data_IF_656649315412
#
_entry.id   IF_656649315412
#
_cell.length_a   1.000
_cell.length_b   1.000
_cell.length_c   1.000
_cell.angle_alpha   90.00
_cell.angle_beta   90.00
_cell.angle_gamma   90.00
#
_symmetry.space_group_name_H-M   'P 1'
#
loop_
_entity.id
_entity.type
_entity.pdbx_description
1 polymer ?
#
# COMPACT_ATOMS: atom_id res chain seq x y z
N UNK A 1 0.98 11.75 3.52
CA UNK A 1 1.19 11.98 2.12
C UNK A 1 2.54 12.02 1.34
N UNK A 2 2.55 11.58 0.30
CA UNK A 2 3.83 11.47 -0.83
C UNK A 2 4.10 11.95 -1.72
N UNK A 3 5.81 12.22 -2.00
CA UNK A 3 5.98 13.23 -2.61
C UNK A 3 6.07 12.64 -4.39
N UNK A 4 5.25 13.64 -4.92
CA UNK A 4 5.20 13.20 -6.28
C UNK A 4 6.07 12.84 -6.69
N UNK A 5 7.34 13.23 -6.76
CA UNK A 5 8.58 13.38 -7.21
C UNK A 5 8.92 11.88 -7.65
N UNK A 6 8.32 10.65 -6.49
CA UNK A 6 8.84 9.46 -6.34
C UNK A 6 8.04 8.50 -6.91
N UNK A 7 6.68 8.66 -6.54
CA UNK A 7 5.43 7.71 -7.35
C UNK A 7 4.37 7.76 -8.07
N UNK A 8 5.11 9.80 -8.95
CA UNK A 8 4.80 9.89 -10.56
C UNK A 8 5.57 9.25 -11.31
N UNK A 9 4.90 8.81 -12.71
CA UNK A 9 5.93 8.22 -13.65
C UNK A 9 6.13 9.81 -14.48
N UNK A 10 7.50 10.21 -15.28
CA UNK A 10 7.82 11.38 -15.42
C UNK A 10 6.96 11.75 -16.81
N UNK A 11 6.17 10.68 -17.39
CA UNK A 11 5.48 11.29 -18.22
C UNK A 11 4.24 12.05 -17.86
N UNK A 12 3.35 11.67 -16.89
CA UNK A 12 2.44 12.40 -16.52
C UNK A 12 2.85 14.05 -15.85
N UNK A 13 3.93 13.64 -15.55
CA UNK A 13 4.33 15.07 -14.36
C UNK A 13 5.07 16.02 -15.01
N UNK A 14 5.37 15.58 -16.58
CA UNK A 14 5.65 16.69 -17.65
C UNK A 14 3.97 17.53 -18.21
N UNK A 15 3.06 17.21 -17.69
CA UNK A 15 1.59 17.40 -18.43
C UNK A 15 0.89 18.20 -17.43
N UNK A 16 1.14 17.82 -16.38
CA UNK A 16 0.42 17.96 -14.64
C UNK A 16 1.15 19.36 -13.69
N UNK A 17 0.54 20.10 -13.80
CA UNK A 17 0.57 21.63 -12.80
C UNK A 17 1.26 20.86 -11.59
N UNK A 18 2.31 20.76 -10.81
CA UNK A 18 2.40 20.23 -8.95
C UNK A 18 2.05 21.28 -8.41
N UNK A 19 0.94 21.18 -7.51
CA UNK A 19 0.75 22.41 -6.19
C UNK A 19 1.42 21.99 -4.97
N UNK A 20 2.57 23.02 -4.04
CA UNK A 20 2.66 22.13 -3.30
C UNK A 20 1.72 22.47 -2.13
N UNK A 21 0.88 22.13 -1.31
CA UNK A 21 -0.35 22.48 -0.33
C UNK A 21 0.60 22.35 0.98
N UNK A 22 0.30 23.29 1.92
CA UNK A 22 0.62 23.75 2.74
C UNK A 22 -0.15 23.01 3.98
N UNK A 23 -0.29 22.83 5.35
CA UNK A 23 -0.63 22.67 6.55
C UNK A 23 -1.49 24.16 6.36
N UNK A 24 -3.05 23.78 6.65
CA UNK A 24 -4.10 24.60 7.35
C UNK A 24 -3.03 25.79 8.64
N UNK A 25 -2.93 26.85 8.61
CA UNK A 25 -3.31 27.73 10.16
C UNK A 25 -4.25 27.73 10.70
N UNK A 26 -3.72 28.11 12.22
CA UNK A 26 -5.48 28.01 13.56
C UNK A 26 -5.62 28.30 12.94
N UNK A 27 -5.81 29.85 12.29
CA UNK A 27 -6.70 30.94 11.97
C UNK A 27 -7.54 30.25 10.51
N UNK A 28 -7.12 30.03 9.85
CA UNK A 28 -7.71 28.79 8.62
C UNK A 28 -9.04 27.79 9.16
N UNK A 29 -8.50 27.06 9.75
CA UNK A 29 -8.74 26.08 10.40
C UNK A 29 -10.59 26.19 11.52
N UNK A 30 -9.98 27.78 12.17
CA UNK A 30 -11.15 27.97 13.41
C UNK A 30 -11.85 28.89 12.42
N UNK A 31 -11.51 29.36 11.09
CA UNK A 31 -12.43 29.71 10.21
C UNK A 31 -13.17 28.90 9.20
N UNK A 32 -12.89 27.15 9.23
CA UNK A 32 -13.94 26.68 8.44
C UNK A 32 -14.37 26.06 9.47
N UNK A 33 -14.25 25.81 11.21
CA UNK A 33 -14.93 25.24 11.99
C UNK A 33 -16.14 26.30 12.21
N UNK A 34 -15.89 27.29 12.26
CA UNK A 34 -16.57 28.57 12.01
C UNK A 34 -17.73 28.19 11.39
N UNK A 35 -17.26 28.14 10.23
CA UNK A 35 -18.57 28.38 8.50
C UNK A 35 -18.95 26.99 8.80
N UNK A 36 -18.74 25.71 9.41
CA UNK A 36 -19.26 24.78 9.60
C UNK A 36 -20.26 24.70 10.85
N UNK A 37 -20.11 25.35 11.75
CA UNK A 37 -21.25 25.30 12.57
C UNK A 37 -22.26 26.96 12.40
N UNK A 38 -22.03 27.60 11.38
CA UNK A 38 -22.87 28.68 11.04
C UNK A 38 -23.55 27.94 9.45
N UNK A 39 -23.09 27.29 8.73
CA UNK A 39 -23.85 26.95 7.76
C UNK A 39 -25.14 25.82 7.94
N UNK A 40 -26.10 26.64 6.94
CA UNK A 40 -27.51 25.84 7.33
C UNK A 40 -27.93 24.72 6.38
N UNK A 41 -26.89 25.01 5.68
CA UNK A 41 -27.63 24.22 4.58
C UNK A 41 -26.91 22.83 4.30
N UNK A 42 -25.05 23.13 4.26
CA UNK A 42 -23.78 21.81 4.39
C UNK A 42 -23.13 21.99 5.62
N UNK A 43 -23.83 22.31 6.71
CA UNK A 43 -22.91 22.48 7.98
C UNK A 43 -24.17 22.43 9.54
N UNK A 44 -23.77 22.50 10.25
CA UNK A 44 -24.31 22.31 11.53
C UNK A 44 -25.25 23.28 11.82
N UNK A 45 -25.57 24.45 11.00
CA UNK A 45 -26.46 25.82 11.53
C UNK A 45 -27.79 25.39 12.19
N UNK A 46 -28.43 24.48 12.20
CA UNK A 46 -29.49 23.88 11.78
C UNK A 46 -29.82 23.27 13.48
N UNK A 47 -28.59 23.08 14.24
CA UNK A 47 -28.53 22.23 14.70
C UNK A 47 -28.25 22.65 16.32
N UNK A 48 -27.91 24.30 16.05
CA UNK A 48 -27.44 24.95 17.16
C UNK A 48 -26.87 24.72 18.14
N UNK A 49 -25.77 23.71 17.47
CA UNK A 49 -24.78 23.29 18.45
C UNK A 49 -23.40 24.54 18.75
N UNK A 50 -23.20 24.64 20.05
CA UNK A 50 -22.20 25.89 20.56
C UNK A 50 -21.32 25.14 21.23
N UNK A 51 -20.20 25.43 20.90
CA UNK A 51 -18.77 24.78 21.65
C UNK A 51 -17.67 26.10 22.53
N UNK A 52 -17.67 25.73 24.11
CA UNK A 52 -16.74 26.04 24.69
C UNK A 52 -15.60 27.00 23.93
N UNK A 53 -14.80 27.68 23.96
CA UNK A 53 -13.48 28.26 23.65
C UNK A 53 -12.48 27.30 23.89
N UNK A 54 -12.01 26.66 24.84
CA UNK A 54 -11.33 25.52 25.37
C UNK A 54 -11.62 24.56 24.37
N UNK A 55 -12.97 23.95 24.17
CA UNK A 55 -13.07 22.74 23.75
C UNK A 55 -13.07 22.85 22.08
N UNK A 56 -12.86 24.24 21.09
CA UNK A 56 -12.96 24.83 19.94
C UNK A 56 -11.29 24.66 19.76
N UNK A 57 -10.63 25.32 20.89
CA UNK A 57 -9.31 25.23 20.93
C UNK A 57 -8.27 23.93 20.71
N UNK A 58 -9.43 22.86 21.49
CA UNK A 58 -8.56 21.41 21.35
C UNK A 58 -8.89 20.88 20.27
N UNK A 59 -9.54 20.77 19.49
CA UNK A 59 -10.87 20.49 18.47
C UNK A 59 -9.34 21.15 17.35
N UNK A 60 -8.89 22.59 17.42
CA UNK A 60 -7.89 22.66 16.20
C UNK A 60 -6.32 22.67 16.55
N UNK A 61 -6.24 22.33 18.01
CA UNK A 61 -4.94 21.67 18.42
C UNK A 61 -4.67 20.38 18.10
N UNK A 62 -6.10 19.40 18.01
CA UNK A 62 -5.82 18.25 17.46
C UNK A 62 -5.98 17.92 16.13
N UNK A 63 -6.65 18.65 14.92
CA UNK A 63 -6.47 18.83 14.22
C UNK A 63 -5.07 19.11 13.57
N UNK A 64 -3.94 19.84 13.41
CA UNK A 64 -2.86 19.51 13.72
C UNK A 64 -2.60 19.87 11.80
N UNK A 65 -3.24 21.57 11.21
CA UNK A 65 -3.23 21.85 9.82
C UNK A 65 -4.26 20.98 9.23
N UNK A 66 -5.06 19.97 9.57
CA UNK A 66 -5.70 18.86 8.73
C UNK A 66 -7.22 19.66 9.16
N UNK A 67 -8.16 19.66 8.59
CA UNK A 67 -9.33 20.19 8.32
C UNK A 67 -10.52 19.22 8.79
N UNK A 68 -10.12 18.07 7.77
CA UNK A 68 -11.30 16.80 7.82
C UNK A 68 -10.97 16.18 8.76
N UNK A 69 -10.04 16.79 9.72
CA UNK A 69 -9.78 16.50 11.29
C UNK A 69 -10.75 17.15 12.13
N UNK A 70 -10.75 18.20 12.04
CA UNK A 70 -10.97 19.07 12.68
C UNK A 70 -12.79 18.86 13.18
N UNK A 71 -13.48 18.39 11.60
CA UNK A 71 -14.50 18.65 11.04
C UNK A 71 -15.46 17.03 11.21
N UNK A 72 -14.40 15.64 11.15
CA UNK A 72 -14.59 14.69 11.56
C UNK A 72 -14.88 14.91 13.94
N UNK A 73 -14.00 15.36 14.71
CA UNK A 73 -14.24 15.70 16.02
C UNK A 73 -15.78 16.55 16.18
N UNK A 74 -16.15 17.77 15.23
CA UNK A 74 -17.05 18.28 15.40
C UNK A 74 -18.23 17.66 14.72
N UNK A 75 -18.58 16.75 14.01
CA UNK A 75 -19.80 15.52 13.73
C UNK A 75 -19.70 14.76 15.09
N UNK A 76 -18.66 14.10 15.42
CA UNK A 76 -18.47 13.49 16.77
C UNK A 76 -19.25 14.11 17.72
N UNK A 77 -18.73 14.87 17.79
CA UNK A 77 -19.27 16.26 19.16
C UNK A 77 -21.20 16.51 18.70
N UNK A 78 -21.66 16.88 17.59
CA UNK A 78 -23.06 16.91 17.04
C UNK A 78 -23.77 15.47 17.72
N UNK A 79 -22.89 14.10 17.14
CA UNK A 79 -23.80 13.39 17.49
C UNK A 79 -23.84 12.99 19.48
N UNK A 80 -22.67 13.48 20.21
CA UNK A 80 -22.78 13.64 21.43
C UNK A 80 -23.93 14.59 21.94
N UNK A 81 -24.32 15.69 20.92
CA UNK A 81 -25.18 16.75 21.61
C UNK A 81 -26.60 16.24 21.64
N UNK A 82 -27.06 15.85 20.61
CA UNK A 82 -28.06 14.76 20.31
C UNK A 82 -28.85 13.79 21.07
N UNK A 83 -27.90 12.76 21.26
CA UNK A 83 -27.96 11.88 22.18
C UNK A 83 -28.16 12.17 23.49
N UNK A 84 -27.84 13.42 24.21
CA UNK A 84 -28.24 14.29 25.36
C UNK A 84 -29.41 15.71 25.66
N UNK A 85 -30.31 15.85 24.09
CA UNK A 85 -31.01 16.64 23.84
C UNK A 85 -30.44 17.97 25.01
N UNK A 86 -29.21 18.20 25.27
CA UNK A 86 -28.86 19.54 25.90
C UNK A 86 -28.39 20.99 24.94
N UNK A 87 -28.91 22.07 25.70
CA UNK A 87 -29.09 23.06 24.82
C UNK A 87 -28.04 24.24 25.63
N UNK A 88 -26.85 23.50 25.63
CA UNK A 88 -25.61 23.75 26.45
C UNK A 88 -24.27 23.90 25.74
N UNK A 89 -23.23 24.54 26.00
CA UNK A 89 -22.20 24.79 25.22
C UNK A 89 -21.48 23.51 25.25
N UNK A 90 -21.12 22.83 24.06
CA UNK A 90 -19.92 21.16 24.40
C UNK A 90 -19.04 21.87 24.97
N UNK A 91 -18.57 20.95 26.49
CA UNK A 91 -17.42 21.25 26.73
C UNK A 91 -15.59 20.60 26.79
N UNK A 92 -14.83 21.28 27.24
CA UNK A 92 -13.52 21.00 26.59
C UNK A 92 -13.31 19.12 27.26
N UNK A 93 -14.16 18.89 28.02
CA UNK A 93 -13.76 17.56 28.43
C UNK A 93 -15.06 16.29 27.49
N UNK A 94 -15.45 17.27 27.04
CA UNK A 94 -16.53 15.76 26.11
C UNK A 94 -15.70 15.95 24.85
N UNK A 95 -15.04 16.94 24.33
CA UNK A 95 -13.90 16.73 23.27
C UNK A 95 -12.72 16.09 23.76
N UNK A 96 -12.21 16.27 24.98
CA UNK A 96 -11.32 15.66 25.08
C UNK A 96 -11.26 13.78 24.75
N UNK A 97 -12.56 13.92 25.73
CA UNK A 97 -13.05 12.11 25.70
C UNK A 97 -13.35 11.74 24.45
N UNK A 98 -13.74 12.33 23.34
CA UNK A 98 -14.13 12.13 21.75
C UNK A 98 -12.76 12.08 21.40
N UNK A 99 -11.65 13.08 21.55
CA UNK A 99 -10.28 12.99 20.80
C UNK A 99 -9.38 11.14 21.85
N UNK A 100 -9.78 11.75 22.92
CA UNK A 100 -9.01 10.41 23.46
C UNK A 100 -9.06 8.98 22.92
N UNK A 101 -11.02 9.21 22.79
CA UNK A 101 -11.65 7.63 22.09
C UNK A 101 -10.60 7.21 20.81
N UNK A 102 -10.10 8.19 19.75
CA UNK A 102 -9.19 8.93 18.72
C UNK A 102 -8.02 8.38 18.78
N UNK A 103 -7.73 8.74 20.03
CA UNK A 103 -6.07 8.82 20.51
C UNK A 103 -5.57 7.51 20.99
N UNK A 104 -6.32 6.61 21.64
CA UNK A 104 -6.06 5.66 22.13
C UNK A 104 -5.82 4.54 21.08
N UNK A 105 -6.76 4.98 20.03
CA UNK A 105 -6.66 3.41 18.55
C UNK A 105 -4.77 4.03 18.05
N UNK A 106 -4.46 5.05 17.70
CA UNK A 106 -3.72 5.37 16.82
C UNK A 106 -2.85 6.50 16.67
N UNK A 107 -1.49 6.49 16.85
CA UNK A 107 -0.71 7.90 16.45
C UNK A 107 -0.52 8.06 15.28
N UNK A 108 -0.58 8.22 14.03
CA UNK A 108 -0.54 9.03 12.21
C UNK A 108 0.89 10.09 12.62
N UNK A 109 1.58 10.62 13.06
CA UNK A 109 2.05 11.06 13.12
C UNK A 109 3.98 10.60 14.02
N UNK A 110 3.89 9.29 14.20
CA UNK A 110 4.87 9.00 14.90
C UNK A 110 5.42 7.54 14.01
N UNK A 111 6.67 6.95 14.60
CA UNK A 111 7.12 5.53 14.40
C UNK A 111 6.06 4.56 14.58
N UNK A 112 5.32 4.79 15.05
CA UNK A 112 4.08 3.42 15.65
C UNK A 112 3.15 3.34 13.64
N UNK A 113 2.92 4.23 13.12
CA UNK A 113 2.29 3.82 11.79
C UNK A 113 3.40 2.95 10.87
N UNK A 114 4.50 2.72 11.23
CA UNK A 114 5.25 1.62 10.07
C UNK A 114 5.72 0.68 11.13
N UNK A 115 5.66 0.62 12.57
CA UNK A 115 5.36 -0.50 13.52
C UNK A 115 4.45 -1.30 13.46
N UNK A 116 3.02 -1.18 12.96
CA UNK A 116 2.00 -1.80 12.80
C UNK A 116 1.95 -2.10 11.50
N UNK A 117 2.20 -1.12 10.63
CA UNK A 117 2.36 -1.69 9.33
C UNK A 117 3.66 -3.18 8.80
N UNK A 118 4.90 -3.29 9.82
CA UNK A 118 5.81 -3.81 9.76
C UNK A 118 5.31 -5.64 10.79
N UNK A 119 4.53 -4.95 11.99
CA UNK A 119 3.87 -6.23 12.65
C UNK A 119 2.86 -7.14 11.86
N UNK A 120 1.85 -5.62 11.25
CA UNK A 120 1.18 -6.71 10.14
C UNK A 120 1.74 -7.71 8.74
N UNK A 121 3.10 -7.16 8.44
CA UNK A 121 3.41 -7.67 7.69
C UNK A 121 4.19 -9.37 7.73
N UNK A 122 4.86 -8.90 9.28
CA UNK A 122 5.49 -10.15 9.54
C UNK A 122 4.33 -11.17 10.59
N UNK A 123 3.63 -10.35 10.56
CA UNK A 123 2.35 -11.74 10.95
C UNK A 123 1.64 -12.42 9.75
N UNK A 124 1.45 -11.68 8.99
CA UNK A 124 1.18 -12.61 7.18
C UNK A 124 2.10 -13.86 7.06
N UNK A 125 3.49 -13.11 7.13
CA UNK A 125 5.04 -13.83 6.55
C UNK A 125 5.21 -15.25 7.91
N UNK A 126 4.73 -14.85 9.06
CA UNK A 126 4.99 -15.65 9.92
C UNK A 126 3.93 -16.95 10.26
N UNK A 127 2.56 -16.45 9.33
CA UNK A 127 1.50 -17.20 9.25
C UNK A 127 0.45 -17.16 10.41
N UNK A 128 0.59 -16.06 11.52
CA UNK A 128 -0.56 -16.14 12.22
C UNK A 128 -1.48 -14.89 11.58
N UNK A 129 -2.80 -15.59 11.39
CA UNK A 129 -3.99 -14.95 10.71
C UNK A 129 -4.56 -14.08 11.51
N UNK A 130 -5.00 -14.67 12.99
CA UNK A 130 -5.13 -13.51 14.13
C UNK A 130 -4.36 -12.72 14.23
N UNK A 131 -3.51 -12.29 14.63
CA UNK A 131 -2.29 -11.66 14.67
C UNK A 131 -2.25 -10.59 13.82
N UNK A 132 -2.32 -10.99 12.02
CA UNK A 132 -2.64 -10.36 11.23
C UNK A 132 -3.97 -9.53 11.10
N UNK A 133 -4.99 -10.08 11.19
CA UNK A 133 -6.23 -9.15 11.79
C UNK A 133 -6.61 -8.27 12.48
N UNK A 134 -6.00 -8.98 14.05
CA UNK A 134 -5.63 -7.71 15.02
C UNK A 134 -4.95 -6.52 14.48
N UNK A 135 -3.60 -6.68 13.66
CA UNK A 135 -3.42 -5.14 13.31
C UNK A 135 -3.66 -4.83 12.15
N UNK A 136 -4.37 -5.35 11.02
CA UNK A 136 -5.67 -4.73 10.57
C UNK A 136 -6.52 -4.04 10.85
N UNK A 137 -7.01 -4.45 12.12
CA UNK A 137 -8.15 -4.22 12.33
C UNK A 137 -7.59 -2.85 13.48
N UNK A 138 -6.31 -2.84 13.94
CA UNK A 138 -5.59 -2.01 14.30
C UNK A 138 -4.99 -0.33 13.74
N UNK A 139 -5.11 -1.06 12.53
CA UNK A 139 -4.41 0.53 11.62
C UNK A 139 -5.72 0.57 10.89
N UNK A 140 -7.31 -0.01 10.90
CA UNK A 140 -8.19 0.57 10.55
C UNK A 140 -9.25 1.38 11.59
N UNK A 141 -8.91 0.72 12.69
CA UNK A 141 -8.97 1.95 14.27
C UNK A 141 -8.47 3.04 14.16
N UNK A 142 -7.15 3.04 13.45
CA UNK A 142 -6.85 4.18 13.79
C UNK A 142 -7.24 4.94 12.79
N UNK A 143 -7.85 5.14 11.74
CA UNK A 143 -7.99 5.57 10.46
C UNK A 143 -6.82 5.49 9.47
N UNK A 144 -6.13 4.37 9.82
CA UNK A 144 -5.00 4.54 8.66
C UNK A 144 -5.61 3.89 6.97
N UNK A 145 -4.85 4.94 6.05
CA UNK A 145 -5.41 4.74 4.78
C UNK A 145 -5.31 3.79 4.43
N UNK A 146 -6.42 2.77 4.04
CA UNK A 146 -7.02 1.88 3.69
C UNK A 146 -6.24 1.05 2.45
N UNK A 147 -5.99 1.99 1.34
CA UNK A 147 -4.54 2.18 0.32
C UNK A 147 -3.70 1.65 0.78
N UNK A 148 -2.77 2.05 1.90
CA UNK A 148 -1.63 1.87 1.88
C UNK A 148 -1.64 0.43 2.84
N UNK A 149 -2.51 -0.30 3.58
CA UNK A 149 -2.97 -1.39 4.26
C UNK A 149 -2.63 -2.45 2.93
N UNK A 150 -3.91 -2.19 1.73
CA UNK A 150 -3.89 -2.76 0.84
C UNK A 150 -2.43 -2.84 -0.32
N UNK A 151 -1.87 -2.06 -0.23
CA UNK A 151 -0.37 -1.97 -0.85
C UNK A 151 0.74 -3.15 -0.13
N UNK A 152 0.56 -2.82 1.40
CA UNK A 152 1.40 -3.34 2.21
C UNK A 152 1.07 -5.08 2.12
N UNK A 153 -0.18 -5.51 1.67
CA UNK A 153 -1.13 -7.03 1.39
C UNK A 153 -0.12 -7.32 0.50
N UNK A 154 -0.75 -6.55 -0.66
CA UNK A 154 -0.11 -7.46 -2.28
C UNK A 154 1.71 -7.33 -2.05
N UNK A 155 2.52 -6.11 -1.56
CA UNK A 155 3.88 -6.67 -1.22
C UNK A 155 3.81 -8.00 -1.02
N UNK A 156 3.65 -8.51 0.62
CA UNK A 156 3.89 -9.45 1.16
C UNK A 156 3.03 -10.77 0.74
N UNK A 157 1.91 -10.84 -0.04
CA UNK A 157 1.53 -11.53 -1.27
C UNK A 157 2.66 -12.16 -2.35
N UNK A 158 3.27 -11.08 -2.70
CA UNK A 158 4.43 -11.10 -3.44
C UNK A 158 5.30 -12.11 -2.99
N UNK A 159 6.23 -11.37 -2.18
CA UNK A 159 7.22 -11.48 -1.48
C UNK A 159 6.87 -12.75 -0.73
N UNK A 160 6.30 -12.59 0.24
CA UNK A 160 6.13 -13.79 1.27
C UNK A 160 5.18 -15.05 0.91
N UNK A 161 4.30 -15.33 0.29
CA UNK A 161 3.84 -16.64 -0.51
C UNK A 161 4.08 -16.72 -1.86
N UNK A 162 4.48 -15.77 -2.56
CA UNK A 162 4.97 -15.57 -3.95
C UNK A 162 5.19 -16.58 -4.88
N UNK A 163 5.67 -17.88 -5.46
CA UNK A 163 5.26 -18.87 -6.12
C UNK A 163 5.05 -19.71 -5.56
N UNK A 164 5.12 -19.83 -4.07
CA UNK A 164 4.20 -21.58 -3.32
C UNK A 164 2.94 -21.26 -3.65
N UNK A 165 1.66 -20.16 -3.88
CA UNK A 165 0.57 -20.02 -4.26
C UNK A 165 0.26 -18.41 -5.14
N UNK A 166 0.50 -18.56 -6.07
CA UNK A 166 0.08 -17.38 -7.01
C UNK A 166 -0.79 -16.66 -7.24
N UNK A 167 -2.24 -17.49 -6.29
CA UNK A 167 -3.41 -16.96 -6.17
C UNK A 167 -3.34 -15.61 -5.04
N UNK A 168 -2.48 -15.94 -4.35
CA UNK A 168 -2.41 -14.73 -3.30
C UNK A 168 -2.44 -13.36 -3.87
N UNK A 169 -1.51 -13.16 -4.77
CA UNK A 169 -1.16 -11.95 -5.52
C UNK A 169 -2.66 -11.64 -5.76
N UNK A 170 -3.15 -12.37 -6.68
CA UNK A 170 -5.04 -11.94 -7.65
C UNK A 170 -5.57 -11.75 -6.52
N UNK A 171 -5.68 -12.26 -5.16
CA UNK A 171 -6.64 -12.12 -4.31
C UNK A 171 -6.43 -10.82 -3.22
N UNK A 172 -4.83 -10.96 -3.33
CA UNK A 172 -4.38 -9.52 -2.61
C UNK A 172 -4.62 -7.84 -3.70
N UNK A 173 -4.55 -8.23 -4.65
CA UNK A 173 -4.86 -7.24 -6.09
C UNK A 173 -6.36 -7.46 -6.02
N UNK A 174 -7.61 -8.16 -5.81
CA UNK A 174 -8.81 -7.92 -5.90
C UNK A 174 -9.59 -6.86 -4.70
N UNK A 175 -8.86 -7.66 -3.26
CA UNK A 175 -8.91 -6.79 -2.13
C UNK A 175 -8.29 -5.15 -2.21
N UNK A 176 -7.51 -4.81 -3.07
CA UNK A 176 -6.84 -3.20 -2.79
C UNK A 176 -8.11 -2.72 -4.20
N UNK A 177 -8.38 -3.13 -5.30
CA UNK A 177 -9.59 -2.77 -6.39
C UNK A 177 -11.19 -2.55 -4.73
N UNK A 178 -10.90 -3.52 -4.45
CA UNK A 178 -12.24 -3.63 -3.38
C UNK A 178 -12.28 -2.22 -2.30
N UNK A 179 -10.96 -1.72 -2.06
CA UNK A 179 -10.68 -1.11 -0.70
C UNK A 179 -10.86 0.37 -1.99
N UNK A 180 -10.53 0.59 -3.22
CA UNK A 180 -10.65 1.82 -3.72
C UNK A 180 -12.36 2.16 -4.53
N UNK A 181 -13.13 0.75 -4.48
CA UNK A 181 -14.10 0.94 -5.44
C UNK A 181 -15.32 1.01 -4.45
N UNK A 182 -15.17 0.50 -3.24
CA UNK A 182 -16.56 0.41 -1.96
C UNK A 182 -15.62 1.33 -0.66
N UNK A 183 -14.71 1.67 -0.65
CA UNK A 183 -14.36 2.86 0.68
C UNK A 183 -14.41 1.52 2.12
N UNK A 184 -13.97 2.21 2.88
CA UNK A 184 -14.12 1.92 4.37
C UNK A 184 -15.75 2.70 5.24
N UNK A 185 -16.85 1.37 5.74
CA UNK A 185 -16.29 0.87 6.74
C UNK A 185 -15.92 -0.76 5.60
N UNK A 186 -16.96 -0.83 4.51
CA UNK A 186 -17.23 -2.53 3.96
C UNK A 186 -16.60 -2.85 3.42
N UNK A 187 -14.98 -2.02 2.99
CA UNK A 187 -13.48 -2.53 2.34
C UNK A 187 -12.71 -3.39 3.06
N UNK A 188 -13.27 -3.03 4.56
CA UNK A 188 -12.96 -3.96 5.85
C UNK A 188 -13.09 -5.48 5.65
N UNK A 189 -13.95 -6.31 5.12
CA UNK A 189 -14.30 -7.01 5.00
C UNK A 189 -13.44 -8.01 4.03
N UNK A 190 -13.25 -7.58 2.50
CA UNK A 190 -12.43 -8.13 1.43
C UNK A 190 -11.07 -7.54 1.52
N UNK A 191 -11.00 -7.12 2.92
CA UNK A 191 -9.42 -6.86 3.30
C UNK A 191 -9.33 -8.07 4.15
N UNK A 192 -10.31 -8.51 5.37
CA UNK A 192 -9.71 -9.31 6.41
C UNK A 192 -9.59 -10.75 5.85
N UNK A 193 -10.72 -10.94 4.67
CA UNK A 193 -10.62 -12.06 3.46
C UNK A 193 -9.12 -12.42 2.80
N UNK A 194 -8.64 -11.57 1.89
CA UNK A 194 -7.64 -11.84 1.68
C UNK A 194 -6.25 -11.73 2.79
N UNK A 195 -6.49 -10.89 3.69
CA UNK A 195 -5.47 -10.85 5.19
C UNK A 195 -5.71 -12.90 5.28
N UNK A 196 -6.52 -12.87 5.84
CA UNK A 196 -6.86 -14.76 6.21
C UNK A 196 -5.81 -15.51 5.19
N UNK A 197 -6.34 -15.51 3.76
CA UNK A 197 -5.84 -16.18 3.06
C UNK A 197 -4.05 -16.18 2.71
N UNK A 198 -3.52 -14.62 2.73
CA UNK A 198 -2.42 -14.93 2.60
C UNK A 198 -1.47 -15.21 3.69
N UNK A 199 -1.72 -14.81 5.37
CA UNK A 199 -1.47 -15.50 6.32
C UNK A 199 -1.23 -17.46 6.25
N UNK A 200 -2.42 -17.58 5.68
CA UNK A 200 -2.81 -19.63 5.84
C UNK A 200 -1.88 -20.03 4.53
N UNK A 201 -1.68 -19.07 3.62
CA UNK A 201 -1.14 -19.43 2.22
C UNK A 201 0.62 -20.23 2.70
N UNK A 202 0.66 -21.15 1.55
CA UNK A 202 2.23 -21.82 1.98
C UNK A 202 3.13 -20.44 1.70
N UNK A 203 4.47 -20.48 2.45
CA UNK A 203 5.55 -19.53 2.02
C UNK A 203 6.15 -19.69 1.41
N UNK A 204 7.05 -18.53 -0.11
CA UNK A 204 7.96 -18.52 -0.78
C UNK A 204 8.51 -17.32 -0.81
N UNK A 205 9.83 -17.17 -1.05
CA UNK A 205 10.50 -15.73 -1.26
C UNK A 205 11.60 -16.06 -1.99
N UNK A 206 11.14 -16.96 -2.95
CA UNK A 206 12.16 -17.34 -4.11
C UNK A 206 12.15 -16.01 -5.00
N UNK A 207 11.22 -15.17 -5.40
CA UNK A 207 10.89 -14.18 -6.50
C UNK A 207 12.00 -12.94 -6.03
N UNK A 208 11.55 -12.88 -5.22
CA UNK A 208 12.50 -11.33 -3.88
C UNK A 208 13.87 -11.43 -4.23
N UNK A 209 14.06 -12.87 -3.49
CA UNK A 209 15.26 -13.40 -4.00
C UNK A 209 16.10 -13.95 -5.16
N UNK A 210 15.54 -14.32 -6.06
CA UNK A 210 16.01 -14.11 -7.51
C UNK A 210 16.55 -12.56 -7.95
N UNK A 211 15.04 -11.49 -7.74
CA UNK A 211 15.31 -10.30 -8.49
C UNK A 211 16.65 -9.55 -7.82
N UNK A 212 16.53 -9.75 -6.02
CA UNK A 212 17.18 -8.80 -5.55
C UNK A 212 18.84 -9.11 -6.08
N UNK A 213 19.09 -10.53 -5.66
CA UNK A 213 20.60 -11.18 -6.29
C UNK A 213 20.76 -10.90 -7.78
N UNK A 214 19.88 -10.37 -9.03
CA UNK A 214 20.66 -9.81 -10.05
C UNK A 214 20.40 -8.80 -10.09
N UNK A 215 19.92 -7.51 -9.45
CA UNK A 215 19.89 -6.58 -9.14
C UNK A 215 21.55 -5.84 -8.61
N UNK A 216 21.68 -6.61 -7.45
CA UNK A 216 22.74 -6.41 -6.90
C UNK A 216 24.20 -6.96 -7.45
N UNK A 217 24.08 -7.70 -8.60
CA UNK A 217 24.94 -8.23 -9.55
C UNK A 217 25.45 -7.38 -10.37
N UNK A 218 24.23 -6.36 -10.82
CA UNK A 218 24.39 -5.62 -12.43
C UNK A 218 24.50 -4.06 -11.47
N UNK A 219 24.10 -3.78 -10.23
CA UNK A 219 24.16 -2.21 -9.50
C UNK A 219 25.41 -2.14 -9.14
N UNK A 220 25.94 -3.01 -8.31
CA UNK A 220 26.52 -2.95 -7.07
C UNK A 220 28.25 -3.76 -7.38
N UNK A 221 27.78 -4.80 -8.42
CA UNK A 221 29.04 -5.72 -8.56
C UNK A 221 29.77 -5.46 -10.12
N UNK A 222 28.78 -4.49 -10.98
CA UNK A 222 29.56 -4.26 -12.15
C UNK A 222 29.36 -5.45 -13.41
N UNK A 223 28.47 -6.35 -12.93
CA UNK A 223 28.12 -7.47 -13.47
C UNK A 223 27.12 -7.01 -14.95
N UNK A 224 26.89 -5.76 -15.87
CA UNK A 224 26.43 -5.78 -16.37
C UNK A 224 26.51 -5.87 -17.75
N UNK A 225 26.27 -6.90 -18.50
CA UNK A 225 26.67 -7.58 -19.65
C UNK A 225 25.88 -7.09 -21.10
N UNK A 226 26.36 -7.05 -22.05
CA UNK A 226 24.98 -7.24 -23.35
C UNK A 226 24.91 -8.12 -23.42
N UNK A 227 23.43 -8.61 -23.97
CA UNK A 227 22.93 -9.50 -24.35
C UNK A 227 23.29 -10.38 -25.38
N UNK A 228 23.44 -11.91 -25.66
CA UNK A 228 24.23 -12.31 -26.71
C UNK A 228 23.16 -12.14 -27.79
N UNK A 229 24.28 -12.63 -28.29
CA UNK A 229 23.97 -11.76 -29.93
C UNK A 229 22.79 -12.94 -30.83
N UNK A 230 22.61 -13.89 -30.06
CA UNK A 230 21.52 -15.30 -30.10
C UNK A 230 20.59 -14.73 -29.86
N UNK A 231 20.16 -14.27 -28.79
CA UNK A 231 19.21 -13.47 -28.37
C UNK A 231 18.74 -11.94 -28.21
N UNK A 232 19.15 -11.53 -29.22
CA UNK A 232 18.95 -9.84 -29.67
C UNK A 232 17.81 -10.10 -30.69
N UNK A 233 17.17 -8.78 -30.71
CA UNK A 233 16.13 -8.74 -31.57
C UNK A 233 16.32 -8.91 -33.28
N UNK A 234 15.66 -9.39 -34.11
CA UNK A 234 16.06 -9.37 -35.68
C UNK A 234 15.49 -8.93 -36.74
N UNK A 235 13.81 -8.28 -36.15
CA UNK A 235 12.90 -7.94 -36.65
C UNK A 235 13.21 -6.35 -37.45
N UNK A 236 14.18 -6.17 -37.34
CA UNK A 236 15.22 -4.96 -38.30
C UNK A 236 15.91 -5.28 -39.04
N UNK A 237 15.91 -4.95 -40.28
CA UNK A 237 16.11 -5.54 -41.91
C UNK A 237 17.74 -5.60 -41.90
N UNK A 238 18.78 -5.54 -40.87
CA UNK A 238 19.94 -5.31 -41.34
C UNK A 238 20.32 -6.23 -40.31
N UNK A 239 19.64 -6.83 -39.27
CA UNK A 239 19.93 -7.52 -37.72
C UNK A 239 20.58 -8.65 -37.85
N UNK A 240 20.06 -9.22 -39.49
CA UNK A 240 20.37 -11.06 -39.05
C UNK A 240 21.68 -10.97 -40.45
N UNK A 241 21.43 -10.37 -41.34
CA UNK A 241 22.39 -10.55 -42.41
C UNK A 241 23.67 -9.58 -42.37
N UNK A 242 23.63 -8.59 -41.32
CA UNK A 242 24.82 -7.68 -41.84
C UNK A 242 25.08 -7.49 -40.14
N UNK A 243 24.64 -8.02 -39.22
CA UNK A 243 25.31 -8.00 -37.75
C UNK A 243 25.37 -9.34 -37.33
N UNK A 244 24.66 -10.51 -37.65
CA UNK A 244 24.34 -11.58 -37.26
C UNK A 244 23.96 -12.41 -36.41
N UNK A 245 22.77 -11.27 -35.91
CA UNK A 245 21.82 -11.05 -34.90
C UNK A 245 20.71 -12.60 -34.78
N UNK A 246 20.21 -13.15 -33.75
CA UNK A 246 19.56 -14.01 -33.94
C UNK A 246 19.68 -15.21 -35.00
N UNK A 247 20.44 -15.56 -35.71
CA UNK A 247 20.93 -16.57 -36.32
C UNK A 247 21.40 -17.76 -36.12
N UNK A 248 21.87 -17.62 -35.10
CA UNK A 248 22.41 -19.60 -33.89
C UNK A 248 21.04 -19.22 -32.97
N UNK A 249 19.92 -18.45 -33.07
CA UNK A 249 18.51 -18.97 -32.01
C UNK A 249 17.86 -19.82 -32.54
N UNK A 250 17.86 -20.54 -30.96
CA UNK A 250 17.20 -22.22 -31.17
C UNK A 250 15.82 -21.92 -30.34
N UNK A 251 14.73 -21.64 -31.44
CA UNK A 251 13.23 -21.81 -30.73
C UNK A 251 12.90 -22.64 -30.11
N UNK A 252 12.65 -22.77 -28.60
CA UNK A 252 12.09 -23.92 -28.04
C UNK A 252 10.64 -24.89 -28.75
N UNK A 253 10.37 -24.50 -29.19
CA UNK A 253 8.72 -25.01 -29.40
C UNK A 253 9.01 -25.63 -30.66
N UNK A 254 10.20 -25.96 -31.50
CA UNK A 254 10.22 -26.74 -32.54
C UNK A 254 11.39 -27.88 -32.02
N UNK A 255 11.83 -27.87 -30.55
CA UNK A 255 12.09 -29.19 -30.49
C UNK A 255 11.62 -30.15 -29.71
N UNK A 256 12.14 -31.62 -29.39
CA UNK A 256 11.09 -32.10 -28.67
C UNK A 256 10.80 -32.06 -26.77
N UNK A 257 9.66 -31.95 -26.58
CA UNK A 257 9.43 -31.96 -25.55
C UNK A 257 9.54 -30.17 -24.90
N UNK A 258 9.43 -29.29 -26.09
CA UNK A 258 9.54 -27.78 -26.19
C UNK A 258 11.04 -27.29 -25.13
N UNK A 259 12.29 -28.42 -25.43
CA UNK A 259 13.28 -28.19 -25.05
C UNK A 259 14.38 -28.04 -25.28
N UNK A 260 15.68 -26.99 -25.37
CA UNK A 260 16.51 -27.09 -26.15
C UNK A 260 17.75 -26.40 -25.29
N UNK A 261 18.80 -27.61 -25.50
CA UNK A 261 20.07 -26.38 -24.77
C UNK A 261 20.62 -25.66 -25.44
N UNK A 262 20.35 -24.31 -24.97
CA UNK A 262 20.87 -22.43 -25.52
C UNK A 262 21.21 -22.04 -24.09
N UNK A 263 22.42 -21.50 -24.17
CA UNK A 263 22.64 -20.24 -23.19
C UNK A 263 21.50 -19.38 -23.43
N UNK A 264 21.41 -18.69 -21.94
CA UNK A 264 20.13 -17.30 -22.07
C UNK A 264 21.13 -16.44 -21.55
N UNK A 265 21.61 -16.12 -20.41
CA UNK A 265 22.59 -15.16 -19.36
C UNK A 265 23.93 -14.91 -20.12
N UNK A 266 24.32 -13.99 -20.05
CA UNK A 266 25.72 -13.75 -20.31
C UNK A 266 26.48 -14.74 -20.41
N UNK A 267 27.34 -14.86 -21.54
CA UNK A 267 28.74 -15.69 -21.62
C UNK A 267 30.12 -15.68 -19.83
N UNK A 268 29.94 -14.26 -19.73
CA UNK A 268 30.17 -14.01 -18.22
C UNK A 268 29.84 -14.50 -16.96
N UNK A 269 27.94 -14.67 -17.08
CA UNK A 269 27.21 -15.62 -16.01
C UNK A 269 27.13 -17.09 -16.09
N UNK A 270 27.49 -17.39 -17.16
CA UNK A 270 27.40 -18.60 -17.39
C UNK A 270 27.76 -19.57 -16.03
N UNK A 271 26.28 -20.25 -15.78
CA UNK A 271 26.27 -21.17 -14.51
C UNK A 271 25.65 -20.42 -12.91
N UNK A 272 25.47 -18.83 -13.42
CA UNK A 272 25.01 -18.56 -12.11
C UNK A 272 23.70 -18.81 -11.85
N UNK A 273 23.42 -18.89 -10.74
CA UNK A 273 22.03 -19.46 -10.29
C UNK A 273 21.35 -18.24 -9.64
N UNK A 274 20.23 -17.50 -10.37
CA UNK A 274 19.04 -16.27 -9.25
C UNK A 274 18.30 -17.15 -8.44
N UNK A 275 17.68 -18.15 -9.16
CA UNK A 275 16.53 -18.97 -8.36
C UNK A 275 17.06 -19.76 -7.58
N UNK A 276 16.61 -19.89 -6.19
CA UNK A 276 16.78 -20.99 -5.33
C UNK A 276 16.35 -21.85 -5.89
N UNK A 277 17.06 -23.21 -5.49
CA UNK A 277 15.91 -24.71 -6.16
C UNK A 277 14.96 -24.26 -5.04
N UNK A 278 13.98 -24.80 -5.49
CA UNK A 278 12.44 -25.70 -4.77
C UNK A 278 12.45 -26.31 -3.49
N UNK A 279 12.07 -25.71 -2.56
CA UNK A 279 12.18 -26.19 -1.17
C UNK A 279 11.79 -27.77 -0.80
N UNK A 280 13.03 -29.00 -0.50
CA UNK A 280 12.17 -30.06 -0.27
C UNK A 280 10.87 -30.31 -0.20
N UNK A 281 10.03 -31.41 -0.46
CA UNK A 281 8.43 -31.34 -0.32
C UNK A 281 7.04 -30.97 -1.40
N UNK A 282 7.80 -30.17 -2.81
CA UNK A 282 7.10 -29.59 -3.56
C UNK A 282 6.95 -30.46 -4.91
N UNK A 283 7.48 -31.59 -5.25
CA UNK A 283 7.34 -32.25 -5.97
C UNK A 283 6.67 -33.21 -5.99
N UNK A 284 5.20 -33.02 -6.56
CA UNK A 284 4.30 -33.15 -7.38
C UNK A 284 3.38 -32.38 -7.84
N UNK A 285 3.59 -31.53 -9.31
CA UNK A 285 2.74 -31.94 -10.01
C UNK A 285 3.30 -31.55 -11.52
N UNK A 286 4.07 -32.36 -12.08
CA UNK A 286 4.26 -32.93 -13.21
C UNK A 286 3.04 -33.81 -14.06
N UNK A 287 1.99 -33.25 -14.83
CA UNK A 287 1.26 -33.63 -15.72
C UNK A 287 1.55 -32.54 -17.02
#
# INVERSE_FOLDING_TARGET
TENPSFEVIPSLRSRCQIFRLEYLDRADLRAIVARALKDRERGLGRESIVLEDEALDLILSHANGDARRALNVLEAAQDYARGENRSLPIPAKVIEGIIQRAAVLYDKSGTEHYDHASAFQKSLRGSDADAAIYWLAKMIAGGEDPRFIARRLVVTAAEDVGNADPQALLIATAAAEAVERIGLPEARIPLAQAVIYVARAAKDNSAIVAVDRALDDIQNQGHSYPVPDSLKDTHYRDAKTRYGYGVDYKYPHSYPGRKVDQEYLPKELKGKKYVPPEPPGKKERGT
#
